data_IF_683630554516
#
_entry.id   IF_683630554516
#
_cell.length_a   1.000
_cell.length_b   1.000
_cell.length_c   1.000
_cell.angle_alpha   90.00
_cell.angle_beta   90.00
_cell.angle_gamma   90.00
#
_symmetry.space_group_name_H-M   'P 1'
#
loop_
_entity.id
_entity.type
_entity.pdbx_description
1 polymer ?
#
# COMPACT_ATOMS: atom_id res chain seq x y z
N UNK A 1 1.52 -7.68 -19.58
CA UNK A 1 1.63 -6.04 -18.73
C UNK A 1 0.38 -5.38 -19.03
N UNK A 2 -0.22 -4.71 -17.71
CA UNK A 2 -1.55 -4.28 -18.50
C UNK A 2 -1.33 -3.11 -16.89
N UNK A 3 -0.92 -2.16 -17.24
CA UNK A 3 -0.23 -0.71 -16.55
C UNK A 3 -0.86 0.66 -17.37
N UNK A 4 -1.99 1.41 -16.88
CA UNK A 4 -2.46 2.47 -17.17
C UNK A 4 -1.71 3.80 -15.83
N UNK A 5 -0.59 4.77 -16.38
CA UNK A 5 -0.32 6.16 -15.96
C UNK A 5 -1.55 7.35 -16.60
N UNK A 6 -2.23 7.93 -15.87
CA UNK A 6 -2.60 9.35 -16.30
C UNK A 6 -2.19 10.35 -14.50
N UNK A 7 -2.11 10.88 -15.74
CA UNK A 7 -1.90 12.65 -15.06
C UNK A 7 -2.60 13.85 -15.55
N UNK A 8 -2.86 14.63 -14.53
CA UNK A 8 -3.24 16.24 -14.91
C UNK A 8 -2.89 17.44 -13.82
N UNK A 9 -2.44 18.27 -14.97
CA UNK A 9 -1.90 19.01 -14.16
C UNK A 9 -3.11 20.26 -14.49
N UNK A 10 -3.31 21.29 -13.56
CA UNK A 10 -4.09 23.23 -13.95
C UNK A 10 -4.02 23.97 -13.20
N UNK A 11 -3.49 24.85 -13.81
CA UNK A 11 -3.31 26.31 -12.90
C UNK A 11 -4.37 27.05 -12.67
N UNK A 12 -5.27 26.99 -12.20
CA UNK A 12 -6.47 27.66 -12.09
C UNK A 12 -6.22 29.39 -11.59
N UNK A 13 -6.02 30.39 -12.64
CA UNK A 13 -5.73 31.88 -11.79
C UNK A 13 -6.29 32.21 -11.02
N UNK A 14 -5.77 33.05 -10.10
CA UNK A 14 -6.99 33.86 -8.94
C UNK A 14 -7.98 34.68 -9.33
N UNK A 15 -9.32 33.76 -8.69
CA UNK A 15 -10.56 34.95 -9.24
C UNK A 15 -10.56 36.13 -9.45
N UNK A 16 -9.52 36.99 -8.44
CA UNK A 16 -9.24 38.49 -8.08
C UNK A 16 -8.13 38.89 -8.04
N UNK A 17 -7.63 39.42 -9.72
CA UNK A 17 -6.18 39.78 -9.53
C UNK A 17 -5.80 41.14 -9.09
N UNK A 18 -6.86 41.46 -8.35
CA UNK A 18 -5.96 42.75 -7.92
C UNK A 18 -6.15 43.03 -6.27
N UNK A 19 -6.55 41.45 -5.49
CA UNK A 19 -6.20 41.42 -4.07
C UNK A 19 -4.69 40.76 -4.10
N UNK A 20 -4.00 41.30 -3.45
CA UNK A 20 -2.42 41.45 -3.49
C UNK A 20 -1.87 39.90 -2.70
N UNK A 21 -2.81 38.88 -2.31
CA UNK A 21 -2.90 38.02 -1.50
C UNK A 21 -3.28 36.78 -2.73
N UNK A 22 -3.53 36.99 -3.52
CA UNK A 22 -4.86 35.95 -4.43
C UNK A 22 -3.35 35.14 -4.79
N UNK A 23 -3.38 33.84 -3.89
CA UNK A 23 -2.37 32.85 -4.97
C UNK A 23 -3.15 32.02 -6.14
N UNK A 24 -2.47 31.52 -7.39
CA UNK A 24 -2.90 30.78 -8.03
C UNK A 24 -2.80 29.41 -7.57
N UNK A 25 -4.20 28.74 -7.41
CA UNK A 25 -4.24 27.01 -7.03
C UNK A 25 -3.62 26.17 -8.05
N UNK A 26 -2.69 25.42 -7.89
CA UNK A 26 -2.09 23.96 -8.34
C UNK A 26 -3.04 23.36 -8.61
N UNK A 27 -3.70 22.29 -8.98
CA UNK A 27 -4.56 21.54 -9.32
C UNK A 27 -3.66 20.20 -9.87
N UNK A 28 -3.71 19.15 -9.40
CA UNK A 28 -3.33 18.18 -9.45
C UNK A 28 -4.11 16.91 -9.38
N UNK A 29 -4.20 15.67 -9.89
CA UNK A 29 -4.42 14.49 -9.87
C UNK A 29 -3.40 13.42 -10.56
N UNK A 30 -3.19 12.26 -10.23
CA UNK A 30 -2.41 11.17 -10.36
C UNK A 30 -3.13 10.11 -10.25
N UNK A 31 -3.49 9.07 -11.66
CA UNK A 31 -4.09 7.99 -11.38
C UNK A 31 -3.21 6.86 -12.08
N UNK A 32 -2.44 5.96 -10.95
CA UNK A 32 -1.64 4.46 -11.58
C UNK A 32 -2.72 3.54 -11.42
N UNK A 33 -2.37 2.72 -12.51
CA UNK A 33 -3.22 1.28 -11.96
C UNK A 33 -1.93 0.37 -12.72
N UNK A 34 -1.25 -0.48 -12.61
CA UNK A 34 -0.34 -2.14 -12.69
C UNK A 34 -0.86 -3.22 -12.39
N UNK A 35 -0.74 -4.35 -13.20
CA UNK A 35 -1.03 -5.60 -12.69
C UNK A 35 -0.14 -6.58 -13.43
N UNK A 36 1.04 -6.90 -12.50
CA UNK A 36 1.93 -8.05 -13.30
C UNK A 36 1.09 -9.10 -13.36
N UNK A 37 1.53 -9.42 -14.83
CA UNK A 37 1.25 -10.78 -15.57
C UNK A 37 1.78 -11.86 -14.71
N UNK A 38 0.75 -13.13 -14.21
CA UNK A 38 1.19 -14.07 -13.37
C UNK A 38 1.71 -15.41 -14.63
N UNK A 39 1.47 -14.87 -15.93
CA UNK A 39 2.20 -16.22 -17.16
C UNK A 39 3.73 -15.76 -16.96
N UNK A 40 4.13 -14.37 -16.82
CA UNK A 40 5.54 -14.31 -16.81
C UNK A 40 6.07 -14.33 -15.44
N UNK A 41 6.13 -14.13 -14.61
CA UNK A 41 6.36 -14.31 -12.99
C UNK A 41 5.07 -15.41 -12.17
N UNK A 42 4.72 -16.81 -12.76
CA UNK A 42 4.20 -17.23 -11.50
C UNK A 42 4.09 -17.41 -9.57
N UNK A 43 5.33 -17.41 -9.62
CA UNK A 43 5.42 -17.59 -7.84
C UNK A 43 5.48 -15.64 -7.48
N UNK A 44 5.12 -15.11 -8.25
CA UNK A 44 5.35 -13.54 -7.61
C UNK A 44 4.13 -13.08 -8.34
N UNK A 45 3.23 -11.99 -7.14
CA UNK A 45 2.51 -10.86 -8.20
C UNK A 45 2.55 -9.84 -7.44
N UNK A 46 2.65 -8.81 -8.20
CA UNK A 46 2.48 -7.43 -7.99
C UNK A 46 0.93 -6.69 -8.68
N UNK A 47 0.94 -5.78 -7.84
CA UNK A 47 -0.62 -5.23 -8.07
C UNK A 47 -0.82 -3.32 -7.45
N UNK A 48 -0.87 -2.41 -8.02
CA UNK A 48 -0.69 -1.22 -7.65
C UNK A 48 -1.82 -0.75 -8.23
N UNK A 49 -2.98 0.46 -7.40
CA UNK A 49 -3.60 1.10 -7.62
C UNK A 49 -3.72 2.02 -6.88
N UNK A 50 -2.81 3.30 -7.41
CA UNK A 50 -2.87 4.58 -6.69
C UNK A 50 -3.54 5.79 -7.38
N UNK A 51 -4.38 6.81 -6.34
CA UNK A 51 -5.17 7.61 -6.93
C UNK A 51 -4.71 8.60 -5.85
N UNK A 52 -4.66 9.85 -6.47
CA UNK A 52 -4.68 10.96 -5.76
C UNK A 52 -5.00 12.36 -6.81
N UNK A 53 -5.54 13.07 -5.83
CA UNK A 53 -5.75 14.83 -5.98
C UNK A 53 -5.35 15.08 -5.30
N UNK A 54 -4.99 17.15 -5.55
CA UNK A 54 -5.35 18.02 -4.65
C UNK A 54 -6.76 18.45 -4.63
N UNK A 55 -7.21 18.90 -3.01
CA UNK A 55 -8.45 19.14 -3.16
C UNK A 55 -9.54 20.35 -3.72
N UNK A 56 -8.47 21.12 -4.41
CA UNK A 56 -8.56 22.34 -5.51
C UNK A 56 -8.62 21.88 -6.47
N UNK A 57 -8.06 20.46 -6.94
CA UNK A 57 -8.28 19.91 -8.26
C UNK A 57 -10.13 19.17 -8.66
N UNK A 58 -10.81 19.04 -7.24
CA UNK A 58 -12.15 18.33 -7.13
C UNK A 58 -12.87 19.30 -7.76
N UNK A 59 -12.76 20.82 -7.33
CA UNK A 59 -13.50 21.70 -6.75
C UNK A 59 -13.57 22.85 -8.19
N UNK A 60 -12.41 22.69 -8.69
CA UNK A 60 -12.28 23.48 -9.79
C UNK A 60 -12.23 22.69 -11.18
N UNK A 61 -11.86 22.13 -11.38
CA UNK A 61 -12.08 20.82 -12.81
C UNK A 61 -13.31 20.75 -12.90
N UNK A 62 -13.88 21.04 -14.22
CA UNK A 62 -15.10 20.61 -14.74
C UNK A 62 -15.57 19.23 -14.96
N UNK A 63 -15.98 18.62 -14.06
CA UNK A 63 -15.67 17.29 -13.98
C UNK A 63 -16.99 16.66 -14.18
N UNK A 64 -17.79 15.33 -14.43
CA UNK A 64 -18.23 14.40 -14.77
C UNK A 64 -19.50 14.80 -13.16
N UNK A 65 -20.83 14.90 -13.17
CA UNK A 65 -21.16 14.45 -11.97
C UNK A 65 -21.08 13.56 -11.36
N UNK A 66 -20.38 12.21 -11.50
CA UNK A 66 -19.65 10.89 -10.52
C UNK A 66 -18.83 11.12 -10.24
N UNK A 67 -17.78 12.28 -10.60
CA UNK A 67 -16.39 13.02 -10.38
C UNK A 67 -16.75 13.49 -9.12
N UNK A 68 -17.94 14.56 -9.00
CA UNK A 68 -17.81 15.42 -7.91
C UNK A 68 -18.19 14.52 -6.57
N UNK A 69 -18.72 13.25 -7.22
CA UNK A 69 -19.37 12.14 -5.69
C UNK A 69 -17.95 11.73 -5.44
N UNK A 70 -16.44 11.60 -6.12
CA UNK A 70 -16.25 11.15 -5.15
C UNK A 70 -15.19 11.75 -4.17
N UNK A 71 -15.79 11.37 -3.14
CA UNK A 71 -15.38 11.90 -1.45
C UNK A 71 -13.93 11.35 -1.42
N UNK A 72 -13.68 10.18 -1.70
CA UNK A 72 -12.48 9.03 -1.12
C UNK A 72 -11.91 8.83 -2.19
N UNK A 73 -10.82 9.16 -2.30
CA UNK A 73 -9.14 8.34 -2.77
C UNK A 73 -8.78 7.48 -2.17
N UNK A 74 -8.58 6.16 -2.80
CA UNK A 74 -8.14 5.26 -1.96
C UNK A 74 -6.77 4.76 -2.76
N UNK A 75 -5.65 4.47 -2.10
CA UNK A 75 -4.34 3.80 -3.02
C UNK A 75 -4.14 2.36 -2.34
N UNK A 76 -3.79 1.60 -2.95
CA UNK A 76 -3.54 0.54 -2.79
C UNK A 76 -1.95 -0.58 -3.45
N UNK A 77 -0.92 -0.77 -2.73
CA UNK A 77 0.17 -1.56 -3.49
C UNK A 77 0.05 -2.84 -2.73
N UNK A 78 0.36 -3.53 -3.74
CA UNK A 78 0.62 -5.24 -2.81
C UNK A 78 1.28 -5.98 -3.84
N UNK A 79 2.43 -6.68 -3.12
CA UNK A 79 3.17 -7.53 -3.21
C UNK A 79 3.42 -8.59 -2.85
N UNK A 80 2.97 -9.77 -3.50
CA UNK A 80 3.10 -11.18 -2.91
C UNK A 80 4.01 -12.34 -3.90
N UNK A 81 4.89 -12.72 -2.75
CA UNK A 81 5.89 -13.68 -3.73
C UNK A 81 5.72 -14.89 -2.72
N UNK A 82 6.01 -16.30 -3.42
CA UNK A 82 5.78 -17.61 -2.82
C UNK A 82 7.43 -18.52 -3.48
N UNK A 83 7.67 -18.68 -2.24
CA UNK A 83 9.00 -19.44 -3.07
C UNK A 83 9.03 -21.00 -3.61
N UNK A 84 9.66 -20.97 -4.08
CA UNK A 84 9.32 -22.78 -4.83
C UNK A 84 10.36 -23.62 -4.06
N UNK A 85 9.59 -24.59 -3.47
CA UNK A 85 10.09 -25.97 -2.90
C UNK A 85 10.80 -25.65 -1.57
N UNK A 86 10.04 -24.23 -0.92
CA UNK A 86 10.27 -24.16 0.18
C UNK A 86 9.10 -23.46 1.19
N UNK A 87 9.15 -23.65 2.37
CA UNK A 87 7.51 -23.37 2.91
C UNK A 87 7.21 -22.07 2.99
N UNK A 88 7.65 -20.76 2.42
CA UNK A 88 7.64 -19.66 2.57
C UNK A 88 7.13 -18.65 1.66
N UNK A 89 6.01 -17.55 2.35
CA UNK A 89 5.30 -16.58 1.58
C UNK A 89 5.67 -15.23 2.17
N UNK A 90 5.86 -14.45 1.73
CA UNK A 90 5.97 -13.21 1.61
C UNK A 90 5.05 -12.64 1.14
N UNK A 91 4.02 -11.31 2.06
CA UNK A 91 3.50 -10.27 1.62
C UNK A 91 3.49 -9.06 1.87
N UNK A 92 3.35 -8.37 1.32
CA UNK A 92 3.78 -6.56 1.35
C UNK A 92 2.48 -5.77 0.86
N UNK A 93 2.37 -5.20 1.50
CA UNK A 93 0.71 -4.61 1.01
C UNK A 93 1.22 -2.86 1.61
N UNK A 94 0.79 -1.94 0.88
CA UNK A 94 0.57 -0.25 1.19
C UNK A 94 -0.53 0.18 0.79
N UNK A 95 -1.49 0.99 1.83
CA UNK A 95 -2.58 1.52 1.66
C UNK A 95 -2.72 2.91 1.81
N UNK A 96 -3.04 3.70 1.22
CA UNK A 96 -3.12 5.09 1.64
C UNK A 96 -4.92 5.49 1.19
N UNK A 97 -5.79 6.08 2.21
CA UNK A 97 -6.97 6.44 2.33
C UNK A 97 -6.88 7.98 2.72
N UNK A 98 -7.33 8.88 1.53
CA UNK A 98 -7.74 10.21 1.49
C UNK A 98 -9.14 10.49 1.70
N UNK A 99 -9.95 10.89 2.56
CA UNK A 99 -11.15 11.97 2.31
C UNK A 99 -10.68 13.11 1.82
N UNK A 100 -11.78 13.80 0.87
CA UNK A 100 -11.36 14.99 0.80
C UNK A 100 -12.17 15.83 1.32
N UNK A 101 -13.23 15.60 1.74
CA UNK A 101 -14.17 16.58 2.62
C UNK A 101 -13.42 16.77 3.66
N UNK A 102 -13.25 16.31 4.56
CA UNK A 102 -12.77 16.18 5.86
C UNK A 102 -11.85 16.77 5.92
N UNK A 103 -10.31 16.20 4.72
CA UNK A 103 -9.05 16.48 4.92
C UNK A 103 -8.18 15.51 5.68
N UNK A 104 -9.05 14.12 6.12
CA UNK A 104 -8.49 13.42 6.78
C UNK A 104 -7.26 12.24 5.50
N UNK A 105 -6.19 12.25 5.80
CA UNK A 105 -5.44 10.82 5.33
C UNK A 105 -5.04 10.08 5.96
N UNK A 106 -5.14 8.62 5.39
CA UNK A 106 -4.48 7.60 6.55
C UNK A 106 -3.69 6.97 5.56
N UNK A 107 -2.85 6.25 6.14
CA UNK A 107 -1.62 5.74 5.65
C UNK A 107 -1.87 4.69 6.40
N UNK A 108 -1.63 3.06 5.96
CA UNK A 108 -1.49 2.10 6.13
C UNK A 108 0.10 1.13 5.69
N UNK A 109 1.22 1.96 6.18
CA UNK A 109 3.01 1.42 5.29
C UNK A 109 3.98 1.18 6.51
N UNK A 110 4.37 -0.18 6.18
CA UNK A 110 4.26 -1.11 5.50
C UNK A 110 3.22 -2.40 6.64
N UNK A 111 2.61 -2.70 5.48
CA UNK A 111 2.19 -3.79 6.44
C UNK A 111 3.07 -5.11 5.73
N UNK A 112 3.57 -5.78 6.33
CA UNK A 112 4.36 -7.15 5.93
C UNK A 112 3.92 -8.54 6.48
N UNK A 113 3.61 -9.41 5.84
CA UNK A 113 3.69 -10.69 6.58
C UNK A 113 4.09 -11.69 6.11
N UNK A 114 4.87 -12.30 6.63
CA UNK A 114 5.78 -13.84 6.42
C UNK A 114 4.78 -15.13 6.93
N UNK A 115 4.77 -15.67 6.22
CA UNK A 115 4.35 -17.29 7.08
C UNK A 115 5.10 -18.18 6.80
N UNK A 116 5.09 -18.97 7.07
CA UNK A 116 5.86 -20.52 6.78
C UNK A 116 4.73 -21.58 7.07
N UNK A 117 4.19 -21.88 5.87
CA UNK A 117 3.79 -23.26 5.74
C UNK A 117 3.67 -24.31 6.31
N UNK A 118 3.18 -25.09 6.93
CA UNK A 118 3.32 -26.45 7.89
C UNK A 118 4.39 -27.09 7.29
N UNK A 119 5.58 -27.39 7.47
CA UNK A 119 6.34 -27.95 7.52
C UNK A 119 7.14 -29.48 8.45
N UNK A 120 7.56 -30.48 7.76
CA UNK A 120 8.23 -31.33 8.81
C UNK A 120 9.45 -31.43 8.46
N UNK A 121 10.31 -30.79 9.85
CA UNK A 121 11.35 -31.17 9.12
C UNK A 121 12.44 -32.01 9.67
N UNK A 122 11.95 -33.03 10.45
CA UNK A 122 12.70 -34.61 10.92
C UNK A 122 11.45 -35.43 9.91
N UNK A 123 11.09 -35.40 9.21
CA UNK A 123 10.83 -36.04 7.93
C UNK A 123 11.70 -36.95 7.41
N UNK A 124 12.85 -36.26 7.25
CA UNK A 124 13.71 -36.51 5.85
C UNK A 124 14.99 -37.57 6.78
N UNK A 125 15.07 -37.69 8.18
CA UNK A 125 15.86 -38.56 9.03
C UNK A 125 15.44 -39.80 8.53
N UNK A 126 16.54 -40.41 7.77
CA UNK A 126 16.37 -41.83 7.39
C UNK A 126 16.51 -42.65 8.91
N UNK A 127 15.65 -43.13 9.18
CA UNK A 127 15.19 -44.12 10.38
C UNK A 127 15.33 -45.57 9.63
N UNK A 128 16.66 -46.14 9.88
CA UNK A 128 16.94 -47.44 9.71
C UNK A 128 15.31 -48.25 8.96
N UNK A 129 14.89 -49.15 8.21
CA UNK A 129 13.72 -49.35 8.32
C UNK A 129 13.05 -50.52 9.30
N UNK A 130 12.73 -49.25 9.88
CA UNK A 130 11.16 -49.90 10.93
C UNK A 130 10.09 -50.50 9.71
N UNK A 131 10.09 -51.83 9.97
CA UNK A 131 8.56 -52.36 9.48
C UNK A 131 7.12 -51.72 9.89
N UNK A 132 6.61 -50.85 9.72
CA UNK A 132 5.27 -50.77 9.70
C UNK A 132 4.32 -49.58 10.78
N UNK A 133 5.57 -48.71 11.59
CA UNK A 133 5.29 -47.68 12.33
C UNK A 133 5.58 -46.09 12.16
N UNK A 134 4.93 -45.31 11.89
CA UNK A 134 5.55 -44.27 11.36
C UNK A 134 6.12 -43.33 12.87
N UNK A 135 7.48 -43.10 13.22
CA UNK A 135 7.97 -42.27 15.07
C UNK A 135 6.92 -41.06 14.80
N UNK A 136 6.52 -40.94 16.01
CA UNK A 136 5.80 -40.03 16.22
C UNK A 136 6.23 -38.30 16.10
N UNK A 137 7.69 -38.68 16.12
CA UNK A 137 8.21 -37.11 15.88
C UNK A 137 8.46 -36.58 14.53
N UNK A 138 8.19 -38.13 13.04
CA UNK A 138 7.83 -37.38 12.21
C UNK A 138 6.88 -36.98 11.70
N UNK A 139 5.51 -36.87 12.48
CA UNK A 139 4.54 -36.10 12.16
C UNK A 139 4.38 -34.44 12.93
N UNK A 140 5.62 -34.50 13.67
CA UNK A 140 5.73 -33.08 14.12
C UNK A 140 6.03 -32.23 12.85
N UNK A 141 5.11 -31.59 12.84
CA UNK A 141 4.97 -30.26 11.77
C UNK A 141 5.08 -28.90 12.60
N UNK A 142 5.72 -27.83 12.15
CA UNK A 142 5.87 -26.45 12.39
C UNK A 142 5.23 -25.28 11.32
N UNK A 143 4.15 -24.69 11.64
CA UNK A 143 4.06 -24.10 11.07
C UNK A 143 4.09 -22.44 12.02
N UNK A 144 4.96 -21.11 11.25
CA UNK A 144 4.67 -19.80 12.05
C UNK A 144 4.25 -18.90 11.00
N UNK A 145 3.89 -17.51 11.46
CA UNK A 145 3.51 -16.53 10.56
C UNK A 145 3.97 -15.17 11.61
N UNK A 146 4.92 -14.48 11.02
CA UNK A 146 5.04 -12.80 11.78
C UNK A 146 4.08 -12.08 10.22
N UNK A 147 3.28 -11.29 11.36
CA UNK A 147 2.95 -9.82 10.68
C UNK A 147 3.45 -8.72 11.80
N UNK A 148 3.74 -7.75 10.57
CA UNK A 148 4.20 -6.15 10.82
C UNK A 148 3.08 -5.03 10.61
N UNK A 149 2.76 -4.42 10.71
CA UNK A 149 1.60 -3.29 10.29
C UNK A 149 2.15 -2.01 11.51
N UNK A 150 2.90 -1.23 10.25
CA UNK A 150 2.71 1.03 10.71
C UNK A 150 1.52 1.30 10.23
N UNK A 151 0.33 2.55 11.02
CA UNK A 151 -0.36 3.12 10.20
C UNK A 151 -0.37 4.45 10.97
N UNK A 152 -0.69 5.43 10.28
CA UNK A 152 -0.03 6.85 10.52
C UNK A 152 -1.89 7.38 9.89
N UNK A 153 -2.57 8.11 10.66
CA UNK A 153 -3.34 9.38 10.20
C UNK A 153 -2.78 11.02 10.57
N UNK A 154 -3.24 11.40 9.74
CA UNK A 154 -3.21 13.24 9.88
C UNK A 154 -4.18 13.81 8.91
N UNK A 155 -4.21 15.51 9.05
CA UNK A 155 -4.78 15.89 8.37
C UNK A 155 -4.11 16.81 7.45
N UNK A 156 -4.79 17.07 5.92
CA UNK A 156 -4.10 17.99 5.58
C UNK A 156 -3.87 19.51 5.82
N UNK A 157 -4.41 20.35 6.73
CA UNK A 157 -4.30 21.21 7.34
C UNK A 157 -2.92 21.16 8.28
N UNK A 158 -2.55 19.73 8.78
CA UNK A 158 -1.22 19.85 9.45
C UNK A 158 -0.04 19.15 8.72
N UNK A 159 -0.42 18.57 7.15
CA UNK A 159 1.16 18.55 6.87
C UNK A 159 1.83 19.33 6.17
N UNK A 160 1.64 21.08 6.08
CA UNK A 160 2.10 22.08 5.92
C UNK A 160 2.81 22.63 7.01
N UNK A 161 2.53 22.27 8.57
CA UNK A 161 3.30 23.05 9.70
C UNK A 161 4.16 21.99 10.49
N UNK A 162 4.47 21.03 10.01
CA UNK A 162 5.70 20.20 11.07
C UNK A 162 6.92 19.96 10.05
N UNK A 163 7.87 20.63 9.67
CA UNK A 163 9.11 20.98 9.45
C UNK A 163 10.36 21.22 10.67
N UNK A 164 9.67 21.27 12.02
CA UNK A 164 10.34 21.19 13.04
C UNK A 164 10.46 19.86 13.62
N UNK A 165 11.66 18.88 13.75
CA UNK A 165 11.91 18.13 14.51
C UNK A 165 12.48 18.31 15.61
N UNK A 166 12.14 18.79 16.67
CA UNK A 166 12.33 18.74 18.16
C UNK A 166 13.33 16.95 18.43
N UNK A 167 14.43 17.23 18.71
CA UNK A 167 14.63 16.40 19.68
C UNK A 167 14.81 16.31 20.94
N UNK A 168 13.97 15.71 21.74
CA UNK A 168 13.86 16.08 23.11
C UNK A 168 15.76 16.01 23.36
N UNK A 169 16.15 16.56 24.29
CA UNK A 169 17.50 16.95 24.94
C UNK A 169 16.90 16.41 25.91
N UNK A 170 17.49 15.31 26.34
CA UNK A 170 17.76 14.52 27.85
C UNK A 170 18.86 15.73 28.41
N UNK A 171 18.42 15.27 30.00
CA UNK A 171 19.01 16.07 30.96
C UNK A 171 19.22 14.92 32.11
#
# INVERSE_FOLDING_TARGET
>A
RNGRLQWSYFLTPSPDPDQADSKPSHDMRLTWSHQMDSKARPNSSFSANVSGSTRSYNNNSLQTTNQLLEVALTSRLSYSRKFIGKPYNLSIQARHDQNLQTGRISFTLPEVTFAVSRFTPLNNISTKKNLGKTPWYKRLGFAYSLRGKASATSFDSLSVSYTHLTLPTSR
#
